data_IF_016470275567
#
_entry.id   IF_016470275567
#
_cell.length_a   1.000
_cell.length_b   1.000
_cell.length_c   1.000
_cell.angle_alpha   90.00
_cell.angle_beta   90.00
_cell.angle_gamma   90.00
#
_symmetry.space_group_name_H-M   'P 1'
#
loop_
_entity.id
_entity.type
_entity.pdbx_description
1 polymer ?
2 polymer ?
3 polymer ?
4 non-polymer ?
5 water ?
#
# COMPACT_ATOMS: atom_id res chain seq x y z
N UNK A 1 0.89 8.34 13.33
CA UNK A 1 2.10 9.19 13.11
C UNK A 1 3.47 8.53 13.33
N UNK A 2 3.63 7.21 13.56
CA UNK A 2 5.01 6.70 13.81
C UNK A 2 5.18 5.25 14.23
N UNK A 3 5.95 5.12 15.29
CA UNK A 3 6.41 3.85 15.93
C UNK A 3 5.12 3.02 16.00
N UNK A 4 5.15 1.75 15.67
CA UNK A 4 3.92 0.94 15.79
C UNK A 4 2.69 1.74 15.29
N UNK A 5 2.82 2.62 14.30
CA UNK A 5 1.85 3.50 13.74
C UNK A 5 1.33 4.69 14.52
N UNK A 6 0.08 4.61 14.94
CA UNK A 6 -0.69 5.65 15.61
C UNK A 6 -1.01 5.59 17.08
N UNK A 7 -2.26 5.28 17.41
CA UNK A 7 -2.79 5.22 18.79
C UNK A 7 -4.02 4.29 18.79
N UNK A 8 -4.87 4.74 17.85
CA UNK A 8 -6.06 4.03 17.43
C UNK A 8 -5.67 3.22 16.16
N UNK A 9 -4.39 3.42 15.79
CA UNK A 9 -3.92 2.83 14.55
C UNK A 9 -4.29 1.37 14.40
N UNK A 10 -4.68 1.07 13.15
CA UNK A 10 -4.92 -0.33 12.76
C UNK A 10 -6.14 -0.97 13.34
N UNK A 11 -7.07 -0.23 13.99
CA UNK A 11 -8.37 -0.80 14.48
C UNK A 11 -9.49 -0.16 13.67
N UNK A 12 -10.08 -0.94 12.82
CA UNK A 12 -11.08 -0.51 11.86
C UNK A 12 -12.47 -0.27 12.51
N UNK A 13 -12.99 0.91 12.23
CA UNK A 13 -14.32 1.29 12.88
C UNK A 13 -15.34 0.29 12.51
N UNK A 14 -15.27 -0.30 11.31
CA UNK A 14 -16.42 -1.27 11.02
C UNK A 14 -16.05 -2.70 11.29
N UNK A 15 -14.79 -2.98 11.76
CA UNK A 15 -14.57 -4.41 11.96
C UNK A 15 -14.02 -4.64 13.39
N UNK A 16 -12.83 -4.15 13.66
CA UNK A 16 -12.19 -4.33 14.97
C UNK A 16 -12.98 -3.59 16.08
N UNK A 17 -13.45 -2.40 15.77
CA UNK A 17 -14.18 -1.56 16.74
C UNK A 17 -15.53 -2.19 17.16
N UNK A 18 -16.07 -3.07 16.31
CA UNK A 18 -17.39 -3.72 16.58
C UNK A 18 -17.25 -5.22 16.81
N UNK A 19 -16.02 -5.62 16.74
CA UNK A 19 -15.80 -7.09 16.86
C UNK A 19 -16.45 -7.83 15.70
N UNK A 20 -16.28 -7.29 14.50
CA UNK A 20 -16.76 -8.08 13.31
C UNK A 20 -15.49 -8.41 12.51
N UNK A 21 -15.53 -9.53 11.85
CA UNK A 21 -14.37 -10.01 11.06
C UNK A 21 -14.67 -9.78 9.58
N UNK A 22 -13.70 -9.45 8.77
CA UNK A 22 -13.88 -9.36 7.30
C UNK A 22 -13.82 -10.80 6.77
N UNK A 23 -14.22 -10.96 5.50
CA UNK A 23 -14.38 -12.33 5.03
C UNK A 23 -13.16 -13.18 4.81
N UNK A 24 -11.95 -12.63 4.80
CA UNK A 24 -10.81 -13.52 4.51
C UNK A 24 -9.72 -13.26 5.58
N UNK A 25 -9.96 -12.40 6.56
CA UNK A 25 -8.86 -12.24 7.51
C UNK A 25 -8.42 -13.58 8.12
N UNK A 26 -9.25 -14.55 8.36
CA UNK A 26 -9.05 -15.89 8.89
C UNK A 26 -7.80 -16.51 8.21
N UNK A 27 -7.82 -16.41 6.89
CA UNK A 27 -6.79 -16.94 5.99
C UNK A 27 -5.43 -16.39 6.47
N UNK A 28 -5.37 -15.13 6.87
CA UNK A 28 -4.08 -14.59 7.36
C UNK A 28 -3.64 -15.23 8.70
N UNK A 29 -4.56 -15.21 9.65
CA UNK A 29 -4.37 -15.63 11.05
C UNK A 29 -4.05 -17.11 11.06
N UNK A 30 -4.65 -17.84 10.13
CA UNK A 30 -4.37 -19.27 10.09
C UNK A 30 -2.97 -19.50 9.52
N UNK A 31 -2.39 -18.54 8.83
CA UNK A 31 -1.03 -18.81 8.25
C UNK A 31 0.06 -18.43 9.25
N UNK A 32 -0.26 -17.81 10.34
CA UNK A 32 0.79 -17.36 11.34
C UNK A 32 0.85 -18.52 12.32
N UNK A 33 0.60 -19.63 11.67
CA UNK A 33 0.44 -21.01 12.18
C UNK A 33 -0.62 -21.00 13.28
N UNK A 34 -1.83 -20.72 12.85
CA UNK A 34 -3.17 -20.34 13.47
C UNK A 34 -2.98 -19.28 14.58
N UNK A 35 -3.84 -18.26 14.46
CA UNK A 35 -3.85 -17.04 15.29
C UNK A 35 -4.22 -17.34 16.74
N UNK A 36 -4.28 -16.25 17.50
CA UNK A 36 -4.50 -15.73 18.82
C UNK A 36 -5.51 -16.45 19.73
N UNK B 1 -4.89 -5.20 -9.23
CA UNK B 1 -4.78 -6.55 -8.67
C UNK B 1 -5.29 -7.60 -9.65
N UNK B 2 -4.57 -8.71 -9.73
CA UNK B 2 -4.84 -9.91 -10.51
C UNK B 2 -5.27 -11.09 -9.65
N UNK B 3 -6.45 -11.59 -9.91
CA UNK B 3 -7.10 -12.67 -9.15
C UNK B 3 -7.44 -12.31 -7.70
N UNK B 4 -7.85 -11.09 -7.46
CA UNK B 4 -8.29 -10.66 -6.14
C UNK B 4 -9.84 -10.72 -6.13
N UNK B 5 -10.43 -10.03 -5.14
CA UNK B 5 -11.90 -9.92 -5.07
C UNK B 5 -12.16 -8.46 -4.65
N UNK B 6 -13.46 -8.24 -4.73
CA UNK B 6 -13.87 -6.85 -4.31
C UNK B 6 -13.66 -6.68 -2.81
N UNK B 7 -13.16 -5.55 -2.41
CA UNK B 7 -13.05 -5.40 -0.94
C UNK B 7 -14.50 -5.17 -0.50
N UNK B 8 -14.69 -5.39 0.79
CA UNK B 8 -15.90 -5.06 1.54
C UNK B 8 -15.77 -3.57 1.86
N UNK B 9 -16.90 -3.00 2.30
CA UNK B 9 -16.85 -1.53 2.59
C UNK B 9 -16.08 -1.41 3.93
N UNK B 10 -15.36 -0.34 4.07
CA UNK B 10 -14.49 0.00 5.21
C UNK B 10 -13.48 -1.12 5.56
N UNK B 11 -13.09 -2.04 4.68
CA UNK B 11 -12.07 -3.06 4.90
C UNK B 11 -10.64 -2.49 4.95
N UNK B 12 -10.21 -1.46 4.26
CA UNK B 12 -8.87 -0.84 4.33
C UNK B 12 -9.12 0.68 4.35
N UNK B 13 -9.38 1.17 5.51
CA UNK B 13 -9.76 2.60 5.60
C UNK B 13 -8.53 3.46 5.42
N UNK B 14 -7.33 2.80 5.39
CA UNK B 14 -6.07 3.60 5.16
C UNK B 14 -5.75 3.67 3.64
N UNK B 15 -6.48 3.03 2.79
CA UNK B 15 -6.11 2.98 1.32
C UNK B 15 -6.29 4.34 0.71
N UNK B 16 -5.29 4.95 0.14
CA UNK B 16 -5.45 6.31 -0.45
C UNK B 16 -5.29 6.19 -1.95
N UNK B 17 -5.82 7.11 -2.72
CA UNK B 17 -5.74 7.14 -4.18
C UNK B 17 -4.88 8.33 -4.56
N UNK B 18 -3.88 8.04 -5.37
CA UNK B 18 -3.02 9.20 -5.82
C UNK B 18 -3.62 9.63 -7.17
N UNK B 19 -4.08 10.85 -7.17
CA UNK B 19 -4.89 11.22 -8.42
C UNK B 19 -4.36 12.40 -9.19
N UNK B 20 -4.17 12.09 -10.49
CA UNK B 20 -3.70 13.19 -11.38
C UNK B 20 -4.82 14.24 -11.74
N UNK B 21 -4.49 15.47 -11.44
CA UNK B 21 -5.34 16.62 -11.69
C UNK B 21 -5.69 16.72 -13.19
N UNK B 22 -4.67 16.71 -14.05
CA UNK B 22 -5.00 16.82 -15.48
C UNK B 22 -3.86 16.36 -16.40
N UNK B 23 -4.16 15.37 -17.23
CA UNK B 23 -5.43 14.66 -17.32
C UNK B 23 -5.80 14.10 -15.93
N UNK B 24 -7.07 13.79 -15.72
CA UNK B 24 -7.58 13.26 -14.46
C UNK B 24 -7.37 11.74 -14.55
N UNK B 25 -6.38 11.27 -13.81
CA UNK B 25 -6.07 9.83 -13.82
C UNK B 25 -5.41 9.31 -12.54
N UNK B 26 -5.69 8.04 -12.27
CA UNK B 26 -5.17 7.29 -11.14
C UNK B 26 -3.67 7.09 -11.46
N UNK B 27 -2.82 7.63 -10.61
CA UNK B 27 -1.35 7.50 -10.66
C UNK B 27 -0.91 6.23 -9.92
N UNK B 28 -1.36 6.04 -8.68
CA UNK B 28 -0.88 4.88 -7.81
C UNK B 28 -1.78 4.76 -6.59
N UNK B 29 -1.49 3.82 -5.70
CA UNK B 29 -2.20 3.69 -4.38
C UNK B 29 -1.24 4.42 -3.44
N UNK B 30 -1.60 4.41 -2.14
CA UNK B 30 -0.83 5.11 -1.10
C UNK B 30 -1.54 4.72 0.22
N UNK B 31 -1.01 5.20 1.37
CA UNK B 31 -1.71 4.80 2.62
C UNK B 31 -1.56 5.93 3.63
N UNK B 32 -2.59 6.05 4.46
CA UNK B 32 -2.65 7.09 5.53
C UNK B 32 -2.08 6.46 6.84
N UNK B 33 -1.00 7.04 7.35
CA UNK B 33 -0.25 6.67 8.56
C UNK B 33 -0.55 7.62 9.74
N UNK B 34 -1.16 8.80 9.54
CA UNK B 34 -1.69 9.63 10.62
C UNK B 34 -2.70 10.60 9.99
N UNK B 35 -3.16 11.66 10.68
CA UNK B 35 -4.12 12.58 9.99
C UNK B 35 -3.56 13.54 8.93
N UNK B 36 -2.27 13.79 8.92
CA UNK B 36 -1.59 14.56 7.90
C UNK B 36 -0.59 13.81 6.97
N UNK B 37 -0.28 12.55 7.15
CA UNK B 37 0.84 11.92 6.36
C UNK B 37 0.36 10.71 5.60
N UNK B 38 0.90 10.75 4.37
CA UNK B 38 0.59 9.62 3.49
C UNK B 38 1.89 8.95 3.07
N UNK B 39 1.89 7.64 2.95
CA UNK B 39 3.09 6.88 2.54
C UNK B 39 2.85 6.24 1.16
N UNK B 40 3.83 6.43 0.30
CA UNK B 40 3.72 5.84 -1.07
C UNK B 40 5.11 5.39 -1.54
N UNK B 41 5.31 4.86 -2.72
CA UNK B 41 6.49 4.45 -3.44
C UNK B 41 7.14 5.66 -4.10
N UNK B 42 8.40 5.97 -3.99
CA UNK B 42 9.02 7.13 -4.68
C UNK B 42 8.79 7.06 -6.20
N UNK B 43 8.75 5.87 -6.78
CA UNK B 43 8.64 5.83 -8.26
C UNK B 43 7.28 6.23 -8.86
N UNK B 44 6.34 6.50 -7.98
CA UNK B 44 5.03 7.05 -8.36
C UNK B 44 5.24 8.55 -8.62
N UNK B 45 6.22 9.19 -7.98
CA UNK B 45 6.45 10.62 -8.18
C UNK B 45 7.58 10.96 -9.11
N UNK B 46 8.69 10.19 -8.98
CA UNK B 46 9.93 10.42 -9.68
C UNK B 46 10.47 9.15 -10.33
N UNK B 47 10.57 9.28 -11.65
CA UNK B 47 11.09 8.19 -12.49
C UNK B 47 11.60 8.78 -13.80
N UNK B 48 12.82 9.32 -13.74
CA UNK B 48 13.46 9.98 -14.89
C UNK B 48 13.53 9.27 -16.22
N UNK B 49 13.73 7.97 -16.26
CA UNK B 49 13.76 7.26 -17.55
C UNK B 49 12.45 7.33 -18.32
N UNK B 50 11.43 7.87 -17.67
CA UNK B 50 10.10 7.92 -18.34
C UNK B 50 9.70 9.38 -18.18
N UNK B 51 10.62 10.24 -17.98
CA UNK B 51 10.27 11.66 -17.78
C UNK B 51 9.22 11.83 -16.67
N UNK B 52 9.18 10.95 -15.68
CA UNK B 52 8.14 11.20 -14.65
C UNK B 52 8.73 12.02 -13.54
N UNK B 53 8.17 13.19 -13.29
CA UNK B 53 8.62 14.00 -12.17
C UNK B 53 7.49 14.82 -11.59
N UNK B 54 6.56 14.24 -10.87
CA UNK B 54 5.45 14.93 -10.23
C UNK B 54 5.83 15.83 -9.08
N UNK B 55 5.02 16.89 -9.05
CA UNK B 55 5.06 17.99 -8.05
C UNK B 55 3.77 18.03 -7.23
N UNK B 56 3.88 18.68 -6.14
CA UNK B 56 2.84 18.96 -5.15
C UNK B 56 1.54 19.45 -5.76
N UNK B 57 1.77 20.38 -6.67
CA UNK B 57 0.72 21.04 -7.42
C UNK B 57 0.14 20.11 -8.48
N UNK B 58 0.89 19.11 -8.87
CA UNK B 58 0.32 18.26 -9.92
C UNK B 58 -0.68 17.26 -9.43
N UNK B 59 -0.76 17.06 -8.14
CA UNK B 59 -1.54 16.01 -7.54
C UNK B 59 -2.64 16.33 -6.53
N UNK B 60 -3.45 15.32 -6.44
CA UNK B 60 -4.50 15.21 -5.44
C UNK B 60 -4.47 13.81 -4.76
N UNK B 61 -4.77 13.81 -3.49
CA UNK B 61 -4.94 12.58 -2.70
C UNK B 61 -6.45 12.47 -2.41
N UNK B 62 -7.10 11.41 -2.61
CA UNK B 62 -8.40 10.95 -2.42
C UNK B 62 -8.38 9.76 -1.41
N UNK B 63 -8.99 10.01 -0.24
CA UNK B 63 -9.15 9.16 0.89
C UNK B 63 -10.58 8.74 1.17
N UNK B 64 -10.83 7.49 1.57
CA UNK B 64 -12.13 6.91 1.94
C UNK B 64 -12.96 6.34 0.75
N UNK B 65 -12.23 6.12 -0.37
CA UNK B 65 -12.88 5.64 -1.58
C UNK B 65 -13.07 4.13 -1.57
N UNK B 66 -14.04 3.74 -2.39
CA UNK B 66 -14.43 2.38 -2.63
C UNK B 66 -14.37 2.19 -4.16
N UNK B 67 -15.24 2.97 -4.80
CA UNK B 67 -15.40 2.94 -6.28
C UNK B 67 -14.13 3.58 -6.88
N UNK B 68 -13.60 3.04 -7.98
CA UNK B 68 -12.45 3.62 -8.71
C UNK B 68 -12.68 4.96 -9.39
N UNK B 69 -13.80 5.08 -10.16
CA UNK B 69 -14.08 6.35 -10.89
C UNK B 69 -15.17 7.27 -10.38
N UNK B 70 -16.01 6.86 -9.43
CA UNK B 70 -17.02 7.83 -8.98
C UNK B 70 -16.48 8.76 -7.94
N UNK B 71 -17.08 9.94 -7.82
CA UNK B 71 -16.75 10.97 -6.79
C UNK B 71 -17.72 10.66 -5.62
N UNK B 72 -17.26 9.97 -4.59
CA UNK B 72 -18.17 9.44 -3.54
C UNK B 72 -18.52 10.46 -2.49
N UNK B 73 -19.46 11.30 -2.93
CA UNK B 73 -20.04 12.49 -2.28
C UNK B 73 -20.47 12.09 -0.85
N UNK B 74 -19.93 12.83 0.11
CA UNK B 74 -20.18 12.58 1.52
C UNK B 74 -19.46 11.32 2.02
N UNK B 75 -18.53 10.71 1.32
CA UNK B 75 -17.73 9.57 1.84
C UNK B 75 -16.26 9.93 1.81
N UNK B 76 -15.84 10.13 0.56
CA UNK B 76 -14.45 10.46 0.27
C UNK B 76 -14.02 11.84 0.59
N UNK B 77 -12.79 12.10 0.94
CA UNK B 77 -12.18 13.40 1.26
C UNK B 77 -11.02 13.57 0.26
N UNK B 78 -10.87 14.71 -0.31
CA UNK B 78 -9.83 14.97 -1.35
C UNK B 78 -8.92 16.00 -0.72
N UNK B 79 -7.63 15.83 -0.69
CA UNK B 79 -6.75 16.81 -0.09
C UNK B 79 -5.65 17.15 -1.12
N UNK B 80 -5.03 18.22 -0.62
CA UNK B 80 -3.91 18.87 -1.27
C UNK B 80 -2.63 18.57 -0.49
N UNK B 81 -1.58 18.58 -1.31
CA UNK B 81 -0.25 18.38 -0.73
C UNK B 81 0.45 19.66 -0.39
N UNK B 82 0.97 19.53 0.82
CA UNK B 82 1.83 20.59 1.33
C UNK B 82 3.25 20.42 0.80
N UNK B 83 3.72 19.17 0.76
CA UNK B 83 5.12 18.86 0.48
C UNK B 83 5.31 17.37 0.34
N UNK B 84 6.24 17.08 -0.53
CA UNK B 84 6.67 15.70 -0.90
C UNK B 84 8.12 15.44 -0.46
N UNK B 85 8.34 14.28 0.11
CA UNK B 85 9.71 13.94 0.52
C UNK B 85 10.08 12.55 0.02
N UNK B 86 11.13 12.53 -0.81
CA UNK B 86 11.56 11.25 -1.39
C UNK B 86 12.80 10.79 -0.59
N UNK B 87 12.96 9.50 -0.42
CA UNK B 87 14.24 9.04 0.19
C UNK B 87 15.40 9.58 -0.62
N UNK B 88 16.33 10.25 0.07
CA UNK B 88 17.51 10.81 -0.58
C UNK B 88 18.33 9.67 -1.26
N UNK B 89 18.25 8.41 -0.84
CA UNK B 89 19.01 7.39 -1.62
C UNK B 89 18.12 6.46 -2.44
N UNK B 90 16.90 6.91 -2.80
CA UNK B 90 16.03 6.07 -3.67
C UNK B 90 16.88 5.74 -4.92
N UNK B 91 16.97 4.51 -5.33
CA UNK B 91 17.89 4.19 -6.47
C UNK B 91 17.10 3.93 -7.74
N UNK B 92 16.70 4.94 -8.46
CA UNK B 92 15.89 4.74 -9.69
C UNK B 92 16.79 4.27 -10.79
N UNK B 93 18.09 4.55 -10.70
CA UNK B 93 18.98 4.16 -11.82
C UNK B 93 19.14 2.65 -11.96
N UNK B 94 19.15 1.95 -10.84
CA UNK B 94 19.39 0.51 -10.99
C UNK B 94 18.25 -0.34 -10.52
N UNK B 95 17.85 -0.45 -9.22
CA UNK B 95 16.77 -1.45 -8.98
C UNK B 95 15.53 -0.93 -8.24
N UNK B 96 15.38 0.40 -8.06
CA UNK B 96 14.30 0.97 -7.23
C UNK B 96 14.52 0.51 -5.75
N UNK B 97 15.75 0.57 -5.28
CA UNK B 97 16.09 0.28 -3.86
C UNK B 97 15.65 1.61 -3.15
N UNK B 98 15.01 1.37 -2.01
CA UNK B 98 14.49 2.45 -1.16
C UNK B 98 13.33 3.18 -1.90
N UNK B 99 12.39 2.42 -2.41
CA UNK B 99 11.27 3.08 -3.18
C UNK B 99 10.18 3.56 -2.20
N UNK B 100 10.42 4.75 -1.58
CA UNK B 100 9.46 5.18 -0.55
C UNK B 100 9.44 6.72 -0.53
N UNK B 101 8.32 7.34 -0.12
CA UNK B 101 8.18 8.79 -0.14
C UNK B 101 7.00 9.06 0.86
N UNK B 102 7.13 10.19 1.50
CA UNK B 102 6.08 10.75 2.38
C UNK B 102 5.49 11.99 1.69
N UNK B 103 4.20 12.13 1.91
CA UNK B 103 3.41 13.27 1.43
C UNK B 103 2.71 13.90 2.64
N UNK B 104 3.06 15.15 2.86
CA UNK B 104 2.41 15.85 4.02
C UNK B 104 1.22 16.63 3.53
N UNK B 105 0.05 16.30 4.08
CA UNK B 105 -1.18 16.96 3.54
C UNK B 105 -1.26 18.46 3.83
N UNK B 106 -1.92 19.23 3.00
CA UNK B 106 -2.11 20.68 3.33
C UNK B 106 -2.88 20.80 4.66
N UNK B 107 -3.87 19.96 4.92
CA UNK B 107 -4.63 19.98 6.21
C UNK B 107 -4.94 18.55 6.68
N UNK B 108 -5.15 18.43 7.98
CA UNK B 108 -5.37 17.11 8.55
C UNK B 108 -6.73 16.70 8.07
N UNK B 109 -6.81 15.37 7.97
CA UNK B 109 -8.08 14.80 7.51
C UNK B 109 -8.80 14.30 8.77
N UNK B 110 -10.12 14.25 8.63
CA UNK B 110 -10.87 13.75 9.81
C UNK B 110 -11.23 12.29 9.48
N UNK B 111 -11.03 11.51 10.54
CA UNK B 111 -11.29 10.05 10.54
C UNK B 111 -12.78 9.83 10.47
N UNK B 112 -13.20 8.65 10.11
CA UNK B 112 -14.66 8.43 10.00
C UNK B 112 -14.67 6.91 9.89
N UNK B 113 -15.80 6.33 9.64
CA UNK B 113 -15.93 4.91 9.41
C UNK B 113 -15.07 4.44 8.22
N UNK B 114 -14.80 5.39 7.26
CA UNK B 114 -14.11 4.89 6.02
C UNK B 114 -12.67 5.33 5.88
N UNK B 115 -12.27 6.15 6.83
CA UNK B 115 -11.01 6.82 6.93
C UNK B 115 -10.29 6.61 8.30
N UNK B 116 -9.21 5.79 8.25
CA UNK B 116 -8.49 5.50 9.55
C UNK B 116 -7.06 5.05 9.25
N UNK B 117 -6.03 5.49 9.95
CA UNK B 117 -4.64 5.21 9.65
C UNK B 117 -4.27 3.74 10.03
N UNK B 118 -3.23 3.30 9.33
CA UNK B 118 -2.75 1.88 9.61
C UNK B 118 -1.59 2.09 10.58
N UNK B 119 -1.17 1.08 11.34
CA UNK B 119 0.06 1.27 12.17
C UNK B 119 1.34 0.97 11.39
N UNK B 120 2.45 1.51 11.86
CA UNK B 120 3.83 1.27 11.35
C UNK B 120 4.44 0.30 12.38
N UNK B 121 5.09 -0.72 11.80
CA UNK B 121 5.66 -1.78 12.61
C UNK B 121 6.82 -1.27 13.45
N UNK B 122 6.93 -1.96 14.57
CA UNK B 122 8.10 -1.79 15.44
C UNK B 122 8.92 -3.07 15.09
N UNK B 123 10.19 -2.96 15.50
CA UNK B 123 11.15 -4.03 15.37
C UNK B 123 10.66 -5.42 15.75
N UNK B 124 9.93 -5.56 16.80
CA UNK B 124 9.45 -6.87 17.22
C UNK B 124 8.26 -7.36 16.43
N UNK B 125 7.46 -6.38 15.96
CA UNK B 125 6.32 -6.85 15.09
C UNK B 125 6.94 -7.47 13.81
N UNK B 126 7.86 -6.77 13.21
CA UNK B 126 8.59 -7.10 12.01
C UNK B 126 9.20 -8.49 12.11
N UNK B 127 9.95 -8.68 13.23
CA UNK B 127 10.56 -9.93 13.60
C UNK B 127 9.49 -10.99 13.72
N UNK B 128 8.36 -10.87 14.42
CA UNK B 128 7.47 -12.03 14.35
C UNK B 128 6.70 -12.29 13.06
N UNK B 129 6.37 -11.30 12.32
CA UNK B 129 5.47 -11.55 11.18
C UNK B 129 6.08 -11.68 9.80
N UNK B 130 7.22 -11.02 9.62
CA UNK B 130 7.81 -11.05 8.27
C UNK B 130 8.49 -12.43 8.14
N UNK B 131 7.70 -13.49 7.92
CA UNK B 131 8.27 -14.82 7.77
C UNK B 131 7.77 -15.52 6.52
N UNK B 132 8.60 -16.39 5.90
CA UNK B 132 8.23 -17.17 4.72
C UNK B 132 6.96 -17.97 5.01
N UNK B 133 5.96 -17.97 4.14
CA UNK B 133 4.74 -18.69 4.42
C UNK B 133 3.64 -17.81 5.10
N UNK B 134 4.05 -16.81 5.88
CA UNK B 134 2.96 -15.96 6.50
C UNK B 134 2.31 -15.12 5.41
N UNK B 135 0.99 -14.90 5.51
CA UNK B 135 0.35 -14.11 4.42
C UNK B 135 0.08 -12.66 4.79
N UNK B 136 0.19 -11.77 3.81
CA UNK B 136 -0.14 -10.37 4.01
C UNK B 136 -1.30 -10.07 3.02
N UNK B 137 -1.62 -8.80 2.81
CA UNK B 137 -2.77 -8.48 1.97
C UNK B 137 -2.42 -7.24 1.21
N UNK B 138 -2.85 -7.21 -0.07
CA UNK B 138 -2.50 -6.01 -0.86
C UNK B 138 -3.84 -5.49 -1.41
N UNK B 139 -3.91 -4.18 -1.55
CA UNK B 139 -5.21 -3.72 -2.10
C UNK B 139 -4.97 -2.65 -3.17
N UNK B 140 -5.95 -2.47 -4.11
CA UNK B 140 -5.61 -1.35 -5.09
C UNK B 140 -6.62 -1.36 -6.23
N UNK B 141 -6.54 -0.26 -7.03
CA UNK B 141 -7.52 -0.13 -8.16
C UNK B 141 -6.87 -0.43 -9.48
N UNK B 142 -5.66 -1.05 -9.46
CA UNK B 142 -4.91 -1.35 -10.66
C UNK B 142 -5.57 -2.42 -11.52
N UNK B 143 -4.84 -2.67 -12.60
CA UNK B 143 -5.23 -3.64 -13.61
C UNK B 143 -5.55 -4.98 -13.02
N UNK B 144 -6.51 -5.59 -13.71
CA UNK B 144 -6.97 -6.93 -13.41
C UNK B 144 -6.11 -7.99 -14.14
N UNK B 145 -5.40 -7.51 -15.13
CA UNK B 145 -4.61 -8.45 -15.96
C UNK B 145 -3.42 -7.73 -16.55
N UNK B 146 -2.43 -8.53 -16.89
CA UNK B 146 -1.21 -7.92 -17.48
C UNK B 146 -1.47 -7.05 -18.71
N UNK B 147 -2.37 -7.51 -19.59
CA UNK B 147 -2.77 -6.76 -20.80
C UNK B 147 -4.14 -7.30 -21.23
N UNK B 148 -5.01 -6.42 -21.72
CA UNK B 148 -6.34 -6.83 -22.19
C UNK B 148 -6.52 -6.36 -23.64
N UNK B 155 -10.41 -5.35 -17.18
CA UNK B 155 -9.28 -4.42 -17.34
C UNK B 155 -9.05 -3.68 -16.01
N UNK B 156 -9.96 -2.73 -15.81
CA UNK B 156 -10.05 -1.90 -14.60
C UNK B 156 -11.26 -2.33 -13.79
N UNK B 157 -11.01 -2.50 -12.48
CA UNK B 157 -12.08 -2.98 -11.58
C UNK B 157 -13.01 -1.76 -11.48
N UNK B 158 -14.16 -2.00 -10.88
CA UNK B 158 -15.02 -0.79 -10.64
C UNK B 158 -14.95 -0.46 -9.14
N UNK B 159 -14.51 -1.47 -8.39
CA UNK B 159 -14.26 -1.31 -6.90
C UNK B 159 -12.89 -1.82 -6.47
N UNK B 160 -12.36 -1.30 -5.35
CA UNK B 160 -11.13 -1.63 -4.71
C UNK B 160 -11.05 -3.18 -4.61
N UNK B 161 -9.97 -3.81 -5.01
CA UNK B 161 -9.83 -5.29 -5.03
C UNK B 161 -8.88 -5.69 -3.89
N UNK B 162 -8.92 -6.95 -3.52
CA UNK B 162 -8.02 -7.38 -2.47
C UNK B 162 -7.47 -8.75 -2.93
N UNK B 163 -6.37 -9.07 -2.32
CA UNK B 163 -5.78 -10.42 -2.46
C UNK B 163 -4.82 -10.70 -1.29
N UNK B 164 -4.84 -11.88 -0.71
CA UNK B 164 -3.91 -12.28 0.38
C UNK B 164 -2.78 -13.08 -0.27
N UNK B 165 -1.54 -12.95 0.05
CA UNK B 165 -0.40 -13.60 -0.60
C UNK B 165 0.64 -13.97 0.48
N UNK B 166 1.35 -15.05 0.25
CA UNK B 166 2.42 -15.49 1.17
C UNK B 166 3.77 -14.81 0.99
N UNK B 167 4.45 -14.42 2.03
CA UNK B 167 5.83 -13.94 1.91
C UNK B 167 6.63 -15.22 1.44
N UNK B 168 7.64 -14.99 0.61
CA UNK B 168 8.51 -15.98 -0.01
C UNK B 168 9.93 -15.76 0.53
N UNK B 169 10.63 -16.87 0.67
CA UNK B 169 12.05 -16.92 1.14
C UNK B 169 12.98 -16.15 0.22
N UNK B 170 13.87 -15.33 0.70
CA UNK B 170 14.79 -14.56 -0.05
C UNK B 170 15.47 -15.21 -1.25
N UNK B 171 15.99 -16.43 -1.15
CA UNK B 171 16.67 -17.13 -2.25
C UNK B 171 15.64 -17.39 -3.33
N UNK B 172 14.47 -17.89 -2.96
CA UNK B 172 13.48 -18.03 -4.06
C UNK B 172 13.26 -16.68 -4.76
N UNK B 173 13.26 -15.58 -3.90
CA UNK B 173 13.13 -14.26 -4.54
C UNK B 173 14.28 -14.00 -5.56
N UNK B 174 15.52 -14.10 -5.04
CA UNK B 174 16.69 -13.83 -5.86
C UNK B 174 16.80 -14.69 -7.11
N UNK B 175 16.47 -15.94 -7.14
CA UNK B 175 16.57 -16.82 -8.28
C UNK B 175 15.48 -16.61 -9.34
N UNK B 176 14.47 -15.82 -9.00
CA UNK B 176 13.37 -15.59 -9.95
C UNK B 176 13.74 -14.40 -10.81
N UNK B 177 14.82 -13.66 -10.61
CA UNK B 177 15.02 -12.50 -11.49
C UNK B 177 16.48 -12.26 -11.82
N UNK B 178 16.84 -11.29 -12.60
CA UNK B 178 18.24 -10.93 -12.83
C UNK B 178 18.54 -9.60 -12.16
N UNK B 179 17.51 -8.96 -11.59
CA UNK B 179 17.80 -7.66 -10.91
C UNK B 179 18.43 -7.96 -9.55
N UNK B 180 19.35 -7.11 -9.18
CA UNK B 180 19.91 -7.26 -7.77
C UNK B 180 18.92 -6.82 -6.69
N UNK B 181 18.42 -7.71 -5.86
CA UNK B 181 17.53 -7.64 -4.68
C UNK B 181 18.31 -7.10 -3.47
N UNK B 182 17.86 -6.20 -2.61
CA UNK B 182 18.64 -5.68 -1.45
C UNK B 182 17.87 -6.00 -0.16
N UNK B 183 18.35 -5.65 0.96
CA UNK B 183 17.69 -5.90 2.26
C UNK B 183 16.46 -4.95 2.40
N UNK B 184 16.35 -3.92 1.59
CA UNK B 184 15.17 -3.05 1.68
C UNK B 184 13.97 -3.58 0.86
N UNK B 185 13.95 -4.83 0.42
CA UNK B 185 12.85 -5.37 -0.40
C UNK B 185 12.50 -6.78 0.13
N UNK B 186 11.28 -7.23 -0.06
CA UNK B 186 10.94 -8.64 0.23
C UNK B 186 10.06 -9.02 -0.96
N UNK B 187 9.76 -10.30 -1.23
CA UNK B 187 8.88 -10.62 -2.43
C UNK B 187 7.75 -11.45 -1.88
N UNK B 188 6.61 -11.45 -2.51
CA UNK B 188 5.44 -12.26 -2.06
C UNK B 188 4.71 -12.86 -3.23
N UNK B 189 4.00 -13.96 -3.07
CA UNK B 189 3.28 -14.59 -4.17
C UNK B 189 3.29 -16.12 -3.96
N UNK B 190 2.41 -16.78 -4.71
CA UNK B 190 2.39 -18.27 -4.60
C UNK B 190 3.40 -18.80 -5.66
N UNK B 191 3.86 -19.96 -5.41
CA UNK B 191 4.75 -20.77 -6.28
C UNK B 191 3.86 -21.46 -7.35
N UNK B 192 4.48 -21.75 -8.50
CA UNK B 192 3.73 -22.36 -9.63
C UNK B 192 3.05 -23.63 -9.18
N UNK B 193 3.72 -24.28 -8.25
CA UNK B 193 3.36 -25.49 -7.57
C UNK B 193 2.02 -25.36 -6.87
N UNK B 194 1.93 -24.27 -6.11
CA UNK B 194 0.90 -23.97 -5.17
C UNK B 194 -0.48 -23.90 -5.75
N UNK B 195 -0.63 -23.65 -7.04
CA UNK B 195 -2.04 -23.87 -7.37
C UNK B 195 -2.92 -22.90 -6.59
N UNK B 196 -2.59 -21.65 -6.81
CA UNK B 196 -3.21 -20.46 -6.22
C UNK B 196 -2.50 -19.26 -6.87
N UNK B 197 -3.25 -18.29 -7.34
CA UNK B 197 -2.68 -17.11 -8.01
C UNK B 197 -2.89 -15.83 -7.21
N UNK B 198 -2.50 -14.73 -7.85
CA UNK B 198 -2.67 -13.39 -7.27
C UNK B 198 -1.45 -12.52 -7.57
N UNK B 199 -1.74 -11.15 -7.68
CA UNK B 199 -0.54 -10.24 -7.71
C UNK B 199 -1.14 -8.80 -7.83
N UNK B 200 -0.33 -7.83 -7.54
CA UNK B 200 -0.47 -6.43 -7.71
C UNK B 200 -0.25 -6.39 -9.28
N UNK B 201 -0.69 -5.29 -9.83
CA UNK B 201 -0.54 -5.05 -11.29
C UNK B 201 -0.49 -3.52 -11.46
N UNK B 202 -0.44 -3.10 -12.72
CA UNK B 202 -0.26 -1.66 -13.05
C UNK B 202 -1.32 -0.82 -12.36
N UNK B 203 -1.00 0.28 -11.71
CA UNK B 203 -2.05 1.06 -10.99
C UNK B 203 -2.00 0.85 -9.48
N UNK B 204 -1.53 -0.32 -9.03
CA UNK B 204 -1.39 -0.73 -7.67
C UNK B 204 -0.19 -0.18 -6.96
N UNK B 205 0.85 0.25 -7.63
CA UNK B 205 2.12 0.69 -7.02
C UNK B 205 1.87 1.63 -5.92
N UNK B 206 2.72 1.72 -4.90
CA UNK B 206 2.51 2.73 -3.85
C UNK B 206 1.51 2.23 -2.87
N UNK B 207 0.67 1.30 -3.15
CA UNK B 207 -0.26 0.76 -2.10
C UNK B 207 0.50 -0.02 -1.00
N UNK B 208 -0.35 -0.48 -0.01
CA UNK B 208 0.06 -1.14 1.17
C UNK B 208 0.06 -2.68 1.16
N UNK B 209 1.16 -3.29 1.73
CA UNK B 209 1.06 -4.79 1.92
C UNK B 209 0.83 -4.81 3.46
N UNK B 210 -0.23 -5.31 4.04
CA UNK B 210 -0.49 -5.20 5.51
C UNK B 210 -0.63 -6.63 6.06
N UNK B 211 -0.42 -6.67 7.41
CA UNK B 211 -0.66 -7.93 8.13
C UNK B 211 -1.43 -7.58 9.41
N UNK B 212 -2.17 -8.54 9.92
CA UNK B 212 -2.90 -8.27 11.23
C UNK B 212 -2.19 -9.03 12.38
N UNK B 213 -1.62 -8.38 13.34
CA UNK B 213 -1.01 -9.02 14.46
C UNK B 213 -1.98 -9.85 15.26
N UNK B 214 -1.53 -11.10 15.48
CA UNK B 214 -2.29 -12.05 16.31
C UNK B 214 -2.11 -11.69 17.79
N UNK B 215 -1.19 -10.82 18.17
CA UNK B 215 -0.93 -10.45 19.57
C UNK B 215 -1.88 -9.34 20.01
N UNK B 216 -1.91 -8.25 19.22
CA UNK B 216 -2.74 -7.15 19.66
C UNK B 216 -3.93 -6.86 18.78
N UNK B 217 -4.16 -7.64 17.73
CA UNK B 217 -5.27 -7.45 16.77
C UNK B 217 -5.28 -6.24 15.83
N UNK B 218 -4.16 -5.58 15.72
CA UNK B 218 -3.99 -4.44 14.92
C UNK B 218 -3.40 -4.77 13.54
N UNK B 219 -3.77 -3.85 12.62
CA UNK B 219 -3.28 -3.99 11.24
C UNK B 219 -1.99 -3.15 11.11
N UNK B 220 -0.97 -3.78 10.54
CA UNK B 220 0.35 -3.07 10.35
C UNK B 220 0.76 -3.04 8.90
N UNK B 221 1.30 -1.97 8.42
CA UNK B 221 1.79 -1.99 7.02
C UNK B 221 3.25 -2.49 6.97
N UNK B 222 3.51 -3.65 6.45
CA UNK B 222 4.90 -4.21 6.37
C UNK B 222 5.59 -3.84 5.07
N UNK B 223 4.89 -3.77 3.91
CA UNK B 223 5.49 -3.42 2.61
C UNK B 223 4.70 -2.38 1.81
N UNK B 224 5.35 -1.84 0.77
CA UNK B 224 4.69 -0.92 -0.19
C UNK B 224 4.81 -1.60 -1.57
N UNK B 225 3.73 -1.77 -2.32
CA UNK B 225 3.79 -2.28 -3.73
C UNK B 225 4.79 -1.46 -4.51
N UNK B 226 5.84 -2.28 -4.85
CA UNK B 226 6.97 -1.66 -5.54
C UNK B 226 7.30 -2.05 -6.94
N UNK B 227 7.51 -3.28 -7.38
CA UNK B 227 7.87 -3.57 -8.78
C UNK B 227 7.66 -5.06 -8.92
N UNK B 228 7.52 -5.48 -10.15
CA UNK B 228 7.31 -6.86 -10.56
C UNK B 228 7.58 -6.92 -12.06
N UNK B 229 7.60 -8.14 -12.56
CA UNK B 229 7.92 -8.41 -14.01
C UNK B 229 6.71 -9.08 -14.61
N UNK B 230 5.92 -8.16 -15.23
CA UNK B 230 4.57 -8.75 -15.69
C UNK B 230 3.63 -8.71 -14.44
N UNK B 231 2.53 -9.43 -14.44
CA UNK B 231 1.62 -9.51 -13.29
C UNK B 231 1.19 -10.98 -13.22
N UNK B 232 1.29 -11.58 -12.07
CA UNK B 232 0.78 -12.94 -11.93
C UNK B 232 1.48 -13.89 -12.96
N UNK B 233 2.75 -13.66 -13.26
CA UNK B 233 3.32 -14.71 -14.16
C UNK B 233 3.83 -15.89 -13.37
N UNK B 234 3.77 -17.11 -13.87
CA UNK B 234 4.36 -18.25 -13.12
C UNK B 234 5.87 -18.08 -12.95
N UNK B 235 6.29 -18.37 -11.71
CA UNK B 235 7.70 -18.30 -11.31
C UNK B 235 8.18 -16.89 -11.12
N UNK B 236 7.29 -15.92 -11.00
CA UNK B 236 7.69 -14.49 -10.75
C UNK B 236 6.92 -14.03 -9.50
N UNK B 237 7.52 -13.04 -8.81
CA UNK B 237 6.95 -12.61 -7.54
C UNK B 237 6.86 -11.08 -7.55
N UNK B 238 5.98 -10.59 -6.64
CA UNK B 238 5.94 -9.12 -6.57
C UNK B 238 7.04 -8.75 -5.53
N UNK B 239 7.54 -7.53 -5.76
CA UNK B 239 8.52 -6.94 -4.83
C UNK B 239 7.91 -5.74 -4.14
N UNK B 240 8.24 -5.64 -2.84
CA UNK B 240 7.74 -4.63 -1.93
C UNK B 240 8.82 -3.92 -1.17
N UNK B 241 8.64 -2.59 -0.96
CA UNK B 241 9.64 -1.90 -0.14
C UNK B 241 9.48 -2.36 1.33
N UNK B 242 10.63 -2.64 1.95
CA UNK B 242 10.55 -3.13 3.41
C UNK B 242 10.42 -1.89 4.31
N UNK B 243 9.22 -1.78 4.84
CA UNK B 243 8.91 -0.52 5.60
C UNK B 243 9.69 -0.56 6.88
N UNK B 244 9.76 -1.67 7.60
CA UNK B 244 10.48 -1.50 8.90
C UNK B 244 11.90 -1.08 8.72
N UNK B 245 12.62 -1.64 7.68
CA UNK B 245 14.02 -1.26 7.51
C UNK B 245 14.10 0.23 7.25
N UNK B 246 13.05 0.83 6.66
CA UNK B 246 13.16 2.26 6.35
C UNK B 246 12.51 3.16 7.38
N UNK B 247 12.01 2.64 8.48
CA UNK B 247 11.35 3.43 9.52
C UNK B 247 12.13 4.59 10.15
N UNK B 248 13.44 4.49 10.31
CA UNK B 248 14.12 5.67 10.92
C UNK B 248 14.14 6.80 9.91
N UNK B 249 14.24 6.57 8.62
CA UNK B 249 14.14 7.78 7.72
C UNK B 249 12.73 8.33 7.92
N UNK B 250 11.73 7.45 8.13
CA UNK B 250 10.33 7.89 8.29
C UNK B 250 10.18 8.82 9.52
N UNK B 251 10.65 8.35 10.67
CA UNK B 251 10.56 9.08 11.96
C UNK B 251 11.19 10.45 11.85
N UNK B 252 12.41 10.43 11.32
CA UNK B 252 13.20 11.61 11.07
C UNK B 252 12.43 12.67 10.33
N UNK B 253 11.86 12.32 9.18
CA UNK B 253 11.13 13.31 8.39
C UNK B 253 9.91 13.82 9.17
N UNK B 254 9.16 12.93 9.76
CA UNK B 254 7.94 13.32 10.51
C UNK B 254 8.30 14.28 11.66
N UNK B 255 9.46 14.08 12.27
CA UNK B 255 9.72 14.96 13.42
C UNK B 255 10.55 16.12 13.01
N UNK B 256 11.17 16.11 11.86
CA UNK B 256 11.93 17.32 11.46
C UNK B 256 10.97 18.27 10.75
N UNK B 257 9.84 17.73 10.30
CA UNK B 257 8.92 18.61 9.55
C UNK B 257 7.44 18.60 9.86
N UNK B 258 6.89 18.05 10.91
CA UNK B 258 5.47 18.12 11.11
C UNK B 258 4.67 17.11 11.86
N UNK B 259 4.15 16.09 11.18
CA UNK B 259 3.29 15.07 11.77
C UNK B 259 1.98 15.71 12.25
N UNK C 1 -12.82 8.39 -18.00
CA UNK C 1 -13.77 7.50 -17.32
C UNK C 1 -13.98 7.98 -15.89
N UNK C 2 -13.19 8.96 -15.51
CA UNK C 2 -13.26 9.48 -14.13
C UNK C 2 -14.46 10.43 -14.05
N UNK C 3 -15.26 10.23 -13.02
CA UNK C 3 -16.38 11.18 -12.81
C UNK C 3 -15.70 12.45 -12.30
N UNK C 4 -16.34 13.55 -12.60
CA UNK C 4 -15.92 14.92 -12.33
C UNK C 4 -15.90 15.13 -10.82
N UNK C 5 -14.87 15.83 -10.37
CA UNK C 5 -14.76 16.16 -8.95
C UNK C 5 -15.07 17.64 -8.78
N UNK C 6 -15.49 18.08 -7.61
CA UNK C 6 -15.75 19.51 -7.38
C UNK C 6 -14.48 20.31 -7.66
N UNK C 7 -14.69 21.47 -8.26
CA UNK C 7 -13.73 22.49 -8.69
C UNK C 7 -13.01 23.15 -7.51
N UNK C 8 -13.67 23.02 -6.36
CA UNK C 8 -13.09 23.58 -5.13
C UNK C 8 -11.79 22.79 -4.87
N UNK C 10 -9.61 21.92 -7.41
CA UNK C 10 -8.56 22.04 -8.45
C UNK C 10 -7.80 23.34 -8.27
#
# INVERSE_FOLDING_TARGET
TFGSGEADCGLRPLFEKKSLEDKTERELLESYIDGR
IVEGSDAEIGMSPWQVMLFRKSPQELLCGASLISDRWVLTAAHCLLYPPWDKNFTENDLLVRIGKHSRTRYERNIEKISMLEKIYIHPRYNWRENLDRDIALMKLKKPVAFSDYIHPVCLPDRETAASLLQAGYKGRVTGWGNLKETWTANVGKGQPSVLQVVNLPIVERPVCKDSTRIRITDNMFCAGYKPDEGKRGDACEGDSGGPFVMKSPFNNRWYQMGIVSWGEGCDRDGKYGFYTHVFRLKKWIQKVIDQFGE
DFEEIPEEXL
#
